data_IF_682534263580
#
_entry.id   IF_682534263580
#
_cell.length_a   1.000
_cell.length_b   1.000
_cell.length_c   1.000
_cell.angle_alpha   90.00
_cell.angle_beta   90.00
_cell.angle_gamma   90.00
#
_symmetry.space_group_name_H-M   'P 1'
#
loop_
_entity.id
_entity.type
_entity.pdbx_description
1 polymer ?
#
# COMPACT_ATOMS: atom_id res chain seq x y z
N UNK A 1 -5.21 26.75 6.91
CA UNK A 1 -4.39 26.24 5.84
C UNK A 1 -4.26 24.69 5.29
N UNK A 2 -4.95 23.93 4.71
CA UNK A 2 -4.59 22.07 4.57
C UNK A 2 -3.10 22.45 4.70
N UNK A 3 -2.29 21.92 5.70
CA UNK A 3 -0.74 21.31 5.34
C UNK A 3 -0.87 20.33 4.01
N UNK A 4 -0.15 20.11 3.31
CA UNK A 4 0.14 19.10 2.57
C UNK A 4 0.19 17.98 2.93
N UNK A 5 -0.31 16.99 2.80
CA UNK A 5 -0.37 15.43 3.10
C UNK A 5 1.26 15.10 2.88
N UNK A 6 1.88 14.88 4.37
CA UNK A 6 3.57 14.70 4.07
C UNK A 6 3.58 13.17 3.11
N UNK A 7 4.81 13.48 2.30
CA UNK A 7 4.93 12.65 1.30
C UNK A 7 6.09 11.73 1.84
N UNK A 8 6.83 10.70 1.74
CA UNK A 8 7.85 10.15 1.80
C UNK A 8 8.71 10.83 1.15
N UNK A 9 10.32 10.48 1.53
CA UNK A 9 11.19 10.50 0.79
C UNK A 9 11.95 9.54 0.04
N UNK A 10 13.07 9.48 -1.34
CA UNK A 10 13.13 8.37 -2.44
C UNK A 10 13.57 7.09 -0.87
N UNK A 11 14.13 7.41 0.02
CA UNK A 11 14.75 6.49 0.87
C UNK A 11 13.49 5.84 1.09
N UNK A 12 12.69 6.52 2.05
CA UNK A 12 11.31 6.17 3.17
C UNK A 12 10.78 5.44 2.06
N UNK A 13 10.67 5.54 0.61
CA UNK A 13 10.21 4.79 -0.45
C UNK A 13 10.68 2.94 -0.94
N UNK A 14 11.71 3.57 -0.69
CA UNK A 14 12.46 2.08 -1.31
C UNK A 14 12.37 1.03 0.35
N UNK A 15 12.51 1.42 1.06
CA UNK A 15 12.31 1.36 2.64
C UNK A 15 10.84 0.69 2.72
N UNK A 16 9.92 1.17 1.93
CA UNK A 16 8.14 0.77 1.90
C UNK A 16 8.50 -0.18 0.77
N UNK A 17 9.05 -0.13 0.10
CA UNK A 17 8.68 -1.61 -1.69
C UNK A 17 9.64 -2.58 -0.77
N UNK A 18 10.59 -2.42 -0.46
CA UNK A 18 11.67 -3.49 0.21
C UNK A 18 10.63 -4.28 1.37
N UNK A 19 10.11 -3.62 2.26
CA UNK A 19 8.68 -4.14 3.45
C UNK A 19 7.64 -4.73 2.71
N UNK A 20 7.06 -3.96 1.56
CA UNK A 20 6.24 -4.53 0.29
C UNK A 20 6.58 -6.18 0.05
N UNK A 21 7.57 -6.14 -0.98
CA UNK A 21 8.22 -7.28 -1.53
C UNK A 21 8.57 -8.49 -0.01
N UNK A 22 9.10 -8.47 0.52
CA UNK A 22 9.23 -9.31 2.23
C UNK A 22 7.96 -10.10 2.89
N UNK A 23 6.65 -9.13 2.45
CA UNK A 23 5.19 -9.58 2.95
C UNK A 23 4.31 -10.14 1.86
N UNK A 24 4.80 -9.81 0.37
CA UNK A 24 4.51 -10.58 -0.23
C UNK A 24 4.67 -11.98 -0.61
N UNK A 25 6.06 -12.25 -0.23
CA UNK A 25 6.74 -13.13 -0.61
C UNK A 25 6.55 -14.00 1.05
N UNK A 26 6.30 -13.41 1.99
CA UNK A 26 5.45 -13.87 3.28
C UNK A 26 3.97 -14.74 2.82
N UNK A 27 3.34 -13.93 2.45
CA UNK A 27 2.00 -13.93 2.03
C UNK A 27 1.56 -15.33 1.04
N UNK A 28 2.82 -15.29 0.31
CA UNK A 28 2.53 -16.71 -1.20
C UNK A 28 3.18 -17.41 -0.48
N UNK A 29 3.84 -17.72 0.81
CA UNK A 29 4.45 -19.43 1.59
C UNK A 29 2.87 -19.51 2.20
N UNK A 30 1.97 -18.70 2.60
CA UNK A 30 0.79 -18.64 3.26
C UNK A 30 -0.20 -19.71 2.54
N UNK A 31 0.12 -19.38 1.37
CA UNK A 31 -0.89 -19.69 0.33
C UNK A 31 -2.18 -18.68 -0.47
N UNK A 32 -1.94 -17.21 0.52
CA UNK A 32 -2.31 -16.10 -0.05
C UNK A 32 -1.46 -15.03 -0.61
N UNK A 33 -0.79 -15.63 -2.22
CA UNK A 33 -0.36 -14.55 -2.85
C UNK A 33 -1.58 -13.36 -3.23
N UNK A 34 -0.73 -12.13 -3.17
CA UNK A 34 -1.61 -11.31 -3.57
C UNK A 34 -1.93 -11.18 -5.22
N UNK A 35 -2.89 -10.65 -5.67
CA UNK A 35 -2.79 -10.85 -7.11
C UNK A 35 -2.50 -9.29 -7.71
N UNK A 36 -2.54 -9.01 -9.22
CA UNK A 36 -2.09 -8.59 -9.81
C UNK A 36 -2.55 -6.57 -9.62
N UNK A 37 -3.58 -6.53 -9.30
CA UNK A 37 -4.48 -5.61 -8.61
C UNK A 37 -4.43 -5.31 -7.52
N UNK A 38 -3.93 -6.14 -6.33
CA UNK A 38 -3.12 -5.83 -5.28
C UNK A 38 -2.07 -5.36 -5.31
N UNK A 39 -1.10 -5.82 -6.01
CA UNK A 39 0.10 -5.55 -6.22
C UNK A 39 0.64 -3.80 -7.26
N UNK A 40 -0.48 -3.84 -8.06
CA UNK A 40 -0.64 -2.55 -8.89
C UNK A 40 -0.96 -1.52 -7.68
N UNK A 41 -2.02 -1.61 -6.84
CA UNK A 41 -2.30 -0.62 -5.96
C UNK A 41 -1.18 -0.69 -5.07
N UNK A 42 -0.28 -1.07 -4.54
CA UNK A 42 1.22 -0.99 -3.36
C UNK A 42 1.53 -0.39 -4.22
N UNK A 43 2.03 -0.87 -5.54
CA UNK A 43 3.60 0.24 -6.43
C UNK A 43 2.53 1.53 -6.67
N UNK A 44 1.27 1.75 -6.66
CA UNK A 44 0.97 3.26 -6.70
C UNK A 44 0.82 4.12 -5.53
N UNK A 45 0.98 3.65 -4.16
CA UNK A 45 1.69 3.76 -3.23
C UNK A 45 2.57 4.18 -3.19
N UNK A 46 3.77 3.48 -3.23
CA UNK A 46 5.29 4.33 -3.51
C UNK A 46 5.25 4.93 -4.27
N UNK A 47 4.85 4.91 -5.65
CA UNK A 47 4.94 5.80 -6.78
C UNK A 47 4.90 7.78 -6.05
N UNK A 48 3.64 7.26 -5.20
CA UNK A 48 3.13 8.75 -4.82
C UNK A 48 3.39 8.82 -3.72
N UNK A 49 4.43 8.14 -3.03
CA UNK A 49 5.36 8.57 -1.68
C UNK A 49 4.10 8.64 -0.46
N UNK A 50 3.43 7.81 -0.50
CA UNK A 50 1.74 7.48 0.43
C UNK A 50 2.28 7.26 1.79
N UNK A 51 2.27 7.88 3.18
CA UNK A 51 3.02 7.19 3.61
C UNK A 51 1.90 6.24 4.72
N UNK A 52 2.36 5.19 5.55
CA UNK A 52 1.14 3.90 6.10
C UNK A 52 0.11 4.52 6.73
N UNK A 53 -0.52 5.49 7.36
CA UNK A 53 -1.46 6.03 7.52
C UNK A 53 -2.65 6.24 6.58
N UNK A 54 -1.81 6.42 4.92
CA UNK A 54 -2.49 6.79 3.78
C UNK A 54 -2.90 5.80 3.48
N UNK A 55 -2.16 4.75 3.37
CA UNK A 55 -2.86 3.39 2.57
C UNK A 55 -3.71 2.51 3.70
N UNK A 56 -3.51 2.82 4.47
CA UNK A 56 -5.17 2.01 5.50
C UNK A 56 -5.87 3.01 5.04
N UNK A 57 -5.90 3.92 5.60
CA UNK A 57 -7.35 4.83 5.10
C UNK A 57 -7.55 4.69 3.99
N UNK A 58 -7.10 4.18 2.78
CA UNK A 58 -7.34 4.03 1.64
C UNK A 58 -7.55 2.61 1.61
N UNK A 59 -7.64 1.81 2.15
CA UNK A 59 -7.51 0.69 2.13
C UNK A 59 -9.07 0.33 2.62
N UNK A 60 -9.02 0.68 3.92
CA UNK A 60 -10.60 0.76 4.69
C UNK A 60 -11.30 1.24 3.71
N UNK A 61 -11.46 2.16 3.06
CA UNK A 61 -12.23 2.87 2.27
C UNK A 61 -12.67 2.08 1.14
N UNK A 62 -12.08 1.13 0.09
CA UNK A 62 -11.90 0.33 -0.35
C UNK A 62 -12.15 -0.76 -0.16
N UNK A 63 -12.06 -1.51 1.04
CA UNK A 63 -12.50 -2.39 2.14
C UNK A 63 -14.41 -2.43 2.04
N UNK A 64 -14.88 -1.04 2.32
CA UNK A 64 -16.10 -0.25 2.63
C UNK A 64 -16.85 -0.55 1.60
N UNK A 65 -16.10 0.40 0.73
CA UNK A 65 -17.32 0.03 -0.88
C UNK A 65 -16.99 -0.97 -1.21
N UNK A 66 -16.58 -2.20 -1.55
CA UNK A 66 -16.95 -3.46 -1.34
C UNK A 66 -17.59 -4.07 -0.56
N UNK A 67 -17.64 -3.86 0.65
CA UNK A 67 -18.73 -4.47 1.57
C UNK A 67 -20.43 -4.39 1.22
N UNK A 68 -20.59 -3.07 0.46
CA UNK A 68 -21.95 -2.65 0.53
C UNK A 68 -22.17 -2.80 -1.02
N UNK A 69 -21.58 -3.89 -1.68
CA UNK A 69 -21.97 -3.92 -3.05
C UNK A 69 -22.75 -5.77 -2.31
#
# INVERSE_FOLDING_TARGET
MLDKPKRLNKAEIAEARQRRLEAMNLQAIEGNPLDAEDVAMFEMFEREGWTHERCIAYILEQAKAAATK
#
